data_IF_681832945568
#
_entry.id   IF_681832945568
#
_cell.length_a   1.000
_cell.length_b   1.000
_cell.length_c   1.000
_cell.angle_alpha   90.00
_cell.angle_beta   90.00
_cell.angle_gamma   90.00
#
_symmetry.space_group_name_H-M   'P 1'
#
loop_
_entity.id
_entity.type
_entity.pdbx_description
1 polymer ?
#
# COMPACT_ATOMS: atom_id res chain seq x y z
N UNK A 1 8.12 -3.44 -0.72
CA UNK A 1 7.63 -2.37 -0.36
C UNK A 1 6.57 -1.36 -0.19
N UNK A 2 5.62 -1.78 1.12
CA UNK A 2 4.50 -0.75 1.45
C UNK A 2 4.74 0.29 1.29
N UNK A 3 3.81 1.52 1.10
CA UNK A 3 3.63 2.30 1.90
C UNK A 3 2.21 2.47 2.42
N UNK A 4 2.84 3.41 3.76
CA UNK A 4 1.77 3.72 4.18
C UNK A 4 1.90 5.32 4.90
N UNK A 5 0.87 5.73 4.63
CA UNK A 5 0.27 7.27 4.72
C UNK A 5 0.15 7.52 6.45
N UNK A 6 0.99 8.08 7.46
CA UNK A 6 0.68 8.26 9.20
C UNK A 6 0.27 10.09 8.91
N UNK A 7 -0.52 10.02 9.42
CA UNK A 7 -1.11 11.40 9.45
C UNK A 7 -1.24 11.86 11.57
N UNK A 8 -0.67 12.50 11.70
CA UNK A 8 -0.18 13.16 13.12
C UNK A 8 -1.40 13.76 13.24
N UNK A 9 -1.25 13.35 15.19
CA UNK A 9 -2.88 13.76 15.49
C UNK A 9 -2.63 15.05 16.03
N UNK A 10 -3.14 15.94 16.27
CA UNK A 10 -2.81 17.14 16.51
C UNK A 10 -3.16 16.70 18.23
N UNK A 11 -3.07 17.67 19.12
CA UNK A 11 -3.15 17.25 20.51
C UNK A 11 -5.03 17.98 20.83
N UNK A 12 -5.23 17.05 21.55
CA UNK A 12 -7.07 17.16 21.94
C UNK A 12 -6.98 17.57 23.25
N UNK A 13 -8.00 18.24 23.90
CA UNK A 13 -8.10 18.50 24.90
C UNK A 13 -8.74 17.81 26.05
N UNK A 14 -9.17 16.77 25.48
CA UNK A 14 -9.46 15.46 26.21
C UNK A 14 -9.01 14.33 25.95
N UNK A 15 -7.26 14.50 26.93
CA UNK A 15 -6.49 14.12 26.65
C UNK A 15 -6.52 12.92 27.75
N UNK A 16 -7.48 12.49 28.82
CA UNK A 16 -7.45 11.55 29.59
C UNK A 16 -8.43 10.49 29.67
N UNK A 17 -9.26 10.47 28.46
CA UNK A 17 -10.17 9.41 28.14
C UNK A 17 -9.72 8.68 26.61
N UNK A 18 -9.29 7.59 27.33
CA UNK A 18 -8.42 6.57 26.19
C UNK A 18 -7.55 6.40 26.07
N UNK A 19 -7.08 5.57 25.14
CA UNK A 19 -5.86 5.28 24.35
C UNK A 19 -5.04 6.43 23.56
N UNK A 20 -3.70 6.89 23.02
CA UNK A 20 -3.44 7.35 22.15
C UNK A 20 -2.58 6.82 20.90
N UNK A 21 -2.78 7.51 20.00
CA UNK A 21 -2.14 6.67 18.76
C UNK A 21 -0.62 7.63 18.67
N UNK A 22 0.10 7.49 17.93
CA UNK A 22 1.01 8.02 17.45
C UNK A 22 0.66 8.93 16.19
N UNK A 23 -0.67 8.42 15.25
CA UNK A 23 -1.21 9.13 14.55
C UNK A 23 -2.98 9.30 14.59
N UNK A 24 -3.73 9.81 13.61
CA UNK A 24 -4.87 9.89 13.78
C UNK A 24 -5.42 8.92 12.83
N UNK A 25 -5.04 8.53 12.38
CA UNK A 25 -5.32 7.28 11.09
C UNK A 25 -4.49 6.56 10.20
N UNK A 26 -4.48 5.29 9.85
CA UNK A 26 -3.77 5.10 9.22
C UNK A 26 -4.20 4.83 7.83
N UNK A 27 -3.53 4.89 6.69
CA UNK A 27 -3.68 5.13 5.27
C UNK A 27 -3.07 3.85 4.69
N UNK A 28 -3.03 2.66 4.51
CA UNK A 28 -2.05 1.79 3.95
C UNK A 28 -2.60 0.89 2.71
N UNK A 29 -1.55 0.90 1.86
CA UNK A 29 -1.70 -0.19 0.24
C UNK A 29 -2.42 -1.47 0.67
N UNK A 30 -2.99 -2.12 -0.17
CA UNK A 30 -3.16 -3.47 -0.12
C UNK A 30 -1.82 -4.07 -0.33
N UNK A 31 -1.58 -4.92 0.85
CA UNK A 31 -0.46 -5.65 1.00
C UNK A 31 0.93 -4.91 1.84
N UNK A 32 0.25 -3.96 2.29
CA UNK A 32 1.36 -3.30 2.89
C UNK A 32 1.06 -3.54 4.35
N UNK A 33 2.11 -2.66 5.51
CA UNK A 33 2.04 -2.13 6.46
C UNK A 33 2.40 -1.40 7.19
N UNK A 34 1.61 -0.77 8.10
CA UNK A 34 2.38 0.24 8.79
C UNK A 34 2.15 0.10 10.19
N UNK A 35 2.93 0.60 10.86
CA UNK A 35 3.57 0.77 12.43
C UNK A 35 2.89 2.51 13.35
N UNK A 36 2.08 1.75 14.53
CA UNK A 36 1.69 2.61 14.95
C UNK A 36 2.26 2.57 16.25
N UNK A 37 2.10 3.89 17.32
CA UNK A 37 3.06 3.46 18.56
C UNK A 37 1.41 3.65 19.54
N UNK A 38 1.59 3.16 20.30
CA UNK A 38 0.48 3.13 21.36
C UNK A 38 0.53 3.56 22.66
N UNK A 39 -0.15 4.68 23.07
CA UNK A 39 0.29 5.58 24.62
C UNK A 39 -0.84 6.24 25.34
N UNK A 40 -0.86 6.64 26.77
CA UNK A 40 -1.58 6.90 27.28
C UNK A 40 -2.35 5.58 28.09
N UNK A 41 -1.80 4.11 27.81
CA UNK A 41 -2.49 2.77 28.74
C UNK A 41 -1.24 2.39 29.31
N UNK A 42 -1.64 1.79 29.60
CA UNK A 42 -0.97 0.26 30.36
C UNK A 42 -0.57 -1.13 29.34
N UNK A 43 0.49 -1.37 29.59
CA UNK A 43 0.71 -2.76 28.73
C UNK A 43 0.67 -4.20 29.59
N UNK A 44 -0.04 -5.20 29.17
CA UNK A 44 -0.03 -5.40 27.55
C UNK A 44 -1.33 -5.00 27.06
N UNK A 45 -0.66 -4.46 25.45
CA UNK A 45 -2.30 -3.85 24.98
C UNK A 45 -2.49 -5.02 24.36
N UNK A 46 -3.92 -4.76 23.61
CA UNK A 46 -4.59 -6.03 23.21
C UNK A 46 -5.39 -5.10 21.91
N UNK A 47 -5.06 -5.65 20.53
CA UNK A 47 -5.78 -4.91 19.53
C UNK A 47 -6.42 -5.62 18.61
N UNK A 48 -7.70 -5.34 18.08
CA UNK A 48 -8.49 -5.79 16.94
C UNK A 48 -8.97 -5.44 16.04
N UNK A 49 -8.93 -5.73 15.01
CA UNK A 49 -9.63 -5.01 13.91
C UNK A 49 -10.94 -5.81 13.43
N UNK A 50 -12.02 -4.31 13.23
CA UNK A 50 -13.23 -4.57 12.78
C UNK A 50 -13.40 -5.56 11.69
N UNK A 51 -12.90 -5.46 11.00
CA UNK A 51 -12.89 -6.52 9.80
C UNK A 51 -11.32 -7.00 9.23
N UNK A 52 -11.27 -8.14 9.87
CA UNK A 52 -9.73 -8.69 9.38
C UNK A 52 -9.63 -9.07 7.51
N UNK A 53 -10.69 -9.18 6.98
CA UNK A 53 -10.40 -9.50 5.92
C UNK A 53 -10.31 -8.16 5.02
N UNK A 54 -10.43 -7.05 5.90
CA UNK A 54 -9.51 -5.38 5.33
C UNK A 54 -8.74 -5.32 6.02
N UNK A 55 -8.48 -5.14 6.93
CA UNK A 55 -6.99 -4.87 7.34
C UNK A 55 -6.93 -5.99 8.96
N UNK A 56 -5.56 -6.69 9.15
CA UNK A 56 -5.05 -7.08 10.53
C UNK A 56 -4.45 -6.21 11.28
N UNK A 57 -4.01 -6.85 12.64
CA UNK A 57 -3.25 -5.81 13.15
C UNK A 57 -2.72 -6.86 14.07
N UNK A 58 -1.09 -6.58 14.48
CA UNK A 58 -1.01 -7.27 15.75
C UNK A 58 0.16 -6.41 16.67
N UNK A 59 0.19 -6.81 18.05
CA UNK A 59 0.54 -5.78 19.12
C UNK A 59 1.88 -6.84 19.57
N UNK A 60 2.70 -5.81 19.36
CA UNK A 60 4.00 -6.17 20.23
C UNK A 60 4.82 -4.70 20.98
N UNK A 61 4.28 -4.59 22.56
CA UNK A 61 4.70 -4.12 23.57
C UNK A 61 3.95 -3.03 23.35
N UNK A 62 4.23 -1.82 22.92
CA UNK A 62 3.27 -0.27 22.70
C UNK A 62 3.20 0.05 21.33
N UNK A 63 3.59 -1.37 20.31
CA UNK A 63 4.23 -0.68 18.98
C UNK A 63 2.70 -2.08 18.14
N UNK A 64 2.09 -0.82 17.65
CA UNK A 64 1.29 -1.90 16.70
C UNK A 64 1.60 -2.04 15.36
N UNK A 65 1.34 -3.17 14.55
CA UNK A 65 2.14 -3.46 13.22
C UNK A 65 -0.05 -3.82 12.66
N UNK A 66 0.26 -2.88 11.09
CA UNK A 66 -1.34 -2.81 11.29
C UNK A 66 -1.20 -2.95 9.56
N UNK A 67 -1.79 -4.47 8.82
CA UNK A 67 -1.53 -4.48 7.76
C UNK A 67 -2.97 -4.33 6.72
N UNK A 68 -2.79 -3.65 5.70
CA UNK A 68 -3.77 -3.68 4.61
C UNK A 68 -4.22 -5.19 4.05
N UNK A 69 -5.11 -6.16 3.85
CA UNK A 69 -5.32 -7.17 3.45
C UNK A 69 -5.88 -6.67 2.03
N UNK A 70 -7.31 -6.33 2.17
CA UNK A 70 -8.52 -5.67 0.65
C UNK A 70 -8.17 -4.53 1.14
N UNK A 71 -8.69 -3.78 -0.13
CA UNK A 71 -9.48 -2.06 -0.43
C UNK A 71 -10.30 -2.15 0.42
N UNK A 72 -10.22 -0.95 1.17
CA UNK A 72 -11.99 -0.57 2.65
C UNK A 72 -11.16 0.39 3.28
N UNK A 73 -12.28 0.19 4.52
CA UNK A 73 -12.69 1.11 5.51
C UNK A 73 -12.28 0.05 6.95
N UNK A 74 -11.42 0.03 7.67
CA UNK A 74 -11.57 -0.69 8.80
C UNK A 74 -10.95 -0.35 10.25
N UNK A 75 -11.49 -0.13 10.94
CA UNK A 75 -11.38 0.46 12.66
C UNK A 75 -10.45 -0.87 13.38
N UNK A 76 -9.22 -0.26 14.33
CA UNK A 76 -8.52 -0.80 15.29
C UNK A 76 -9.11 -0.63 16.51
N UNK A 77 -9.67 -1.58 17.46
CA UNK A 77 -10.09 -0.98 18.81
C UNK A 77 -8.70 -2.13 19.72
N UNK A 78 -8.19 -1.31 20.12
CA UNK A 78 -6.60 -1.42 21.35
C UNK A 78 -7.58 -1.20 22.38
N UNK A 79 -6.95 -2.26 23.67
CA UNK A 79 -7.66 -2.08 24.87
C UNK A 79 -6.04 -2.87 25.58
N UNK A 80 -5.96 -1.84 26.95
CA UNK A 80 -5.16 -1.74 27.33
C UNK A 80 -4.57 -3.11 29.21
N UNK A 81 -4.11 -2.87 29.61
CA UNK A 81 -4.40 -4.36 30.73
C UNK A 81 -5.52 -3.69 31.49
N UNK A 82 -5.94 -2.23 31.71
CA UNK A 82 -7.04 -1.97 32.66
C UNK A 82 -8.35 -1.28 31.92
N UNK A 83 -8.20 -2.26 30.58
CA UNK A 83 -9.42 -1.71 29.78
C UNK A 83 -9.81 -0.44 29.16
N UNK A 84 -8.80 0.20 29.04
CA UNK A 84 -8.66 1.17 28.72
C UNK A 84 -8.27 1.25 27.02
N UNK A 85 -9.39 1.44 26.55
CA UNK A 85 -9.82 2.01 25.11
C UNK A 85 -9.67 2.49 23.87
N UNK A 86 -8.99 2.82 22.75
CA UNK A 86 -8.85 3.64 21.83
C UNK A 86 -9.20 2.92 20.74
N UNK A 87 -9.77 3.92 19.44
CA UNK A 87 -9.78 3.44 18.15
C UNK A 87 -9.17 4.06 16.92
N UNK A 88 -8.68 3.41 16.34
CA UNK A 88 -7.49 4.01 15.47
C UNK A 88 -8.48 3.74 13.79
N UNK A 89 -9.09 4.51 12.65
CA UNK A 89 -9.46 4.03 11.66
C UNK A 89 -8.07 3.97 10.58
N UNK A 90 -8.70 2.60 9.91
CA UNK A 90 -7.65 2.38 8.85
C UNK A 90 -8.06 2.28 7.28
N UNK A 91 -7.78 2.82 6.44
CA UNK A 91 -7.84 3.27 4.88
C UNK A 91 -7.23 2.23 4.35
N UNK A 92 -7.37 1.03 3.60
CA UNK A 92 -6.73 0.28 2.83
C UNK A 92 -7.14 0.96 1.23
N UNK A 93 -6.13 0.86 0.67
CA UNK A 93 -6.30 1.69 -0.62
C UNK A 93 -5.54 0.94 -1.65
N UNK A 94 -6.07 0.78 -2.92
CA UNK A 94 -5.53 -0.28 -3.73
C UNK A 94 -3.95 0.72 -4.39
N UNK A 95 -3.26 -0.70 -4.67
CA UNK A 95 -2.15 -0.54 -4.97
C UNK A 95 -2.16 -0.23 -6.61
N UNK A 96 -1.12 0.40 -7.21
CA UNK A 96 -0.93 0.03 -8.86
C UNK A 96 -1.62 -1.11 -9.52
N UNK A 97 -2.77 -1.13 -10.34
CA UNK A 97 -2.69 -2.55 -10.85
C UNK A 97 -3.26 -2.03 -12.41
N UNK A 98 -3.06 -3.31 -13.52
CA UNK A 98 -3.05 -2.83 -14.86
C UNK A 98 -4.09 -4.25 -15.26
N UNK A 99 -4.55 -3.56 -16.45
CA UNK A 99 -5.61 -4.67 -17.13
C UNK A 99 -4.90 -5.85 -17.38
N UNK A 100 -3.62 -5.87 -17.40
CA UNK A 100 -3.13 -7.38 -18.04
C UNK A 100 -1.34 -7.59 -17.19
N UNK A 101 -1.29 -8.87 -16.60
CA UNK A 101 -0.38 -9.05 -15.59
C UNK A 101 0.80 -9.51 -16.72
N UNK A 102 0.25 -9.78 -18.00
CA UNK A 102 1.83 -10.41 -18.64
C UNK A 102 1.71 -9.69 -20.10
N UNK A 103 2.28 -9.38 -20.73
CA UNK A 103 1.69 -9.22 -21.76
C UNK A 103 2.93 -9.66 -23.00
N UNK A 104 3.20 -10.27 -24.34
CA UNK A 104 3.62 -10.32 -25.57
C UNK A 104 4.58 -9.59 -26.04
N UNK A 105 5.19 -8.90 -26.84
CA UNK A 105 5.22 -8.21 -27.81
C UNK A 105 6.87 -8.86 -28.88
N UNK A 106 6.72 -9.02 -30.38
CA UNK A 106 7.95 -9.19 -30.63
C UNK A 106 9.01 -8.34 -31.00
N UNK A 107 9.89 -8.43 -30.74
CA UNK A 107 11.13 -7.96 -30.98
C UNK A 107 11.15 -6.50 -32.10
N UNK A 108 11.12 -5.58 -31.73
CA UNK A 108 10.44 -4.08 -32.63
C UNK A 108 9.37 -3.92 -32.34
N UNK A 109 8.27 -4.14 -31.96
CA UNK A 109 7.07 -3.62 -31.64
C UNK A 109 6.70 -2.99 -30.39
N UNK A 110 5.52 -2.84 -30.35
CA UNK A 110 4.94 -2.54 -29.45
C UNK A 110 3.63 -2.95 -28.80
N UNK A 111 3.18 -2.98 -27.82
CA UNK A 111 2.32 -3.24 -26.57
C UNK A 111 1.63 -2.32 -25.78
N UNK A 112 0.63 -2.28 -25.47
CA UNK A 112 -0.03 -1.53 -24.28
C UNK A 112 -0.75 -1.98 -23.35
N UNK A 113 -0.20 -1.58 -22.20
CA UNK A 113 -0.88 -1.61 -21.13
C UNK A 113 -1.17 -0.48 -20.59
N UNK A 114 -2.84 -1.27 -19.97
CA UNK A 114 -3.35 0.29 -19.00
C UNK A 114 -3.60 0.30 -17.89
N UNK A 115 -3.22 1.31 -16.75
CA UNK A 115 -3.42 1.55 -15.31
C UNK A 115 -4.94 1.45 -15.27
N UNK A 116 -5.20 0.39 -13.95
CA UNK A 116 -6.42 0.40 -13.95
C UNK A 116 -6.77 0.70 -12.27
N UNK A 117 -5.86 0.97 -11.47
CA UNK A 117 -5.61 1.57 -10.93
C UNK A 117 -4.56 2.80 -10.13
N UNK A 118 -4.60 3.84 -9.50
CA UNK A 118 -3.18 4.54 -9.10
C UNK A 118 -4.04 6.21 -9.16
N UNK A 119 -2.76 6.89 -8.35
CA UNK A 119 -2.85 8.15 -9.26
C UNK A 119 -1.91 8.54 -9.46
N UNK A 120 -2.10 9.24 -10.97
CA UNK A 120 -0.73 10.43 -11.27
C UNK A 120 -0.35 11.17 -10.78
N UNK A 121 0.64 11.88 -11.03
CA UNK A 121 1.78 11.22 -12.31
C UNK A 121 2.72 9.46 -11.87
N UNK A 122 2.71 9.18 -12.86
CA UNK A 122 3.19 7.97 -12.46
C UNK A 122 4.73 7.47 -12.93
N UNK A 123 5.58 7.04 -12.50
CA UNK A 123 6.99 6.61 -12.74
C UNK A 123 7.21 5.33 -13.23
N UNK A 124 7.89 4.80 -14.05
CA UNK A 124 7.76 3.49 -14.57
C UNK A 124 9.42 3.46 -14.77
N UNK A 125 9.47 2.04 -14.33
CA UNK A 125 10.83 1.85 -14.22
C UNK A 125 10.85 0.38 -14.77
N UNK A 126 12.09 -0.24 -15.92
CA UNK A 126 11.89 -1.47 -16.90
C UNK A 126 13.21 -2.16 -15.87
N UNK A 127 13.17 -3.41 -15.19
CA UNK A 127 14.36 -3.74 -14.78
C UNK A 127 15.56 -4.47 -15.77
N UNK A 128 14.91 -4.58 -17.00
CA UNK A 128 15.78 -4.55 -17.92
C UNK A 128 15.67 -4.04 -19.19
N UNK A 129 16.29 -2.96 -19.30
CA UNK A 129 15.98 -2.09 -20.68
C UNK A 129 16.63 -2.60 -21.84
N UNK A 130 17.34 -3.70 -21.67
CA UNK A 130 18.38 -4.24 -22.99
C UNK A 130 17.07 -5.20 -23.66
N UNK A 131 15.69 -5.73 -22.79
CA UNK A 131 14.89 -7.05 -23.24
C UNK A 131 13.70 -5.78 -24.06
N UNK A 132 13.63 -4.45 -23.11
CA UNK A 132 12.31 -3.76 -23.03
C UNK A 132 12.19 -2.42 -22.79
N UNK A 133 11.38 -1.13 -23.49
CA UNK A 133 11.16 0.05 -23.12
C UNK A 133 10.22 0.19 -22.81
N UNK A 134 10.04 1.06 -21.78
CA UNK A 134 8.04 1.35 -21.46
C UNK A 134 8.35 3.18 -21.10
N UNK A 135 6.98 3.70 -22.24
CA UNK A 135 6.95 5.22 -21.26
C UNK A 135 5.21 5.16 -21.03
N UNK A 136 5.19 6.01 -19.99
CA UNK A 136 3.79 6.25 -19.25
C UNK A 136 3.33 7.29 -19.75
N UNK A 137 2.10 7.52 -20.84
CA UNK A 137 1.10 8.35 -21.04
C UNK A 137 -0.26 8.43 -20.86
N UNK A 138 -1.08 9.14 -19.66
CA UNK A 138 -2.28 9.39 -19.62
C UNK A 138 -3.21 7.63 -19.44
N UNK A 139 -1.82 7.38 -18.12
CA UNK A 139 -2.90 5.89 -17.72
C UNK A 139 -2.10 5.05 -18.81
N UNK A 140 -2.11 5.10 -19.43
CA UNK A 140 -1.50 3.46 -20.41
C UNK A 140 0.00 3.63 -20.36
N UNK A 141 0.90 2.33 -20.82
CA UNK A 141 2.23 2.21 -20.91
C UNK A 141 2.22 1.62 -21.60
N UNK A 142 3.07 2.20 -22.94
CA UNK A 142 3.64 1.65 -24.26
C UNK A 142 4.73 1.15 -23.79
N UNK A 143 4.80 -0.17 -24.55
CA UNK A 143 6.14 -1.39 -24.02
C UNK A 143 6.74 -1.32 -25.45
N UNK A 144 7.71 -1.21 -25.69
CA UNK A 144 8.54 -1.53 -26.97
C UNK A 144 9.53 -2.63 -26.61
N UNK A 145 9.15 -3.84 -27.15
CA UNK A 145 10.55 -4.85 -27.20
C UNK A 145 11.57 -4.44 -27.89
N UNK A 146 12.75 -4.69 -27.56
CA UNK A 146 14.05 -4.49 -28.36
C UNK A 146 14.95 -5.70 -28.41
N UNK A 147 15.05 -6.99 -27.53
CA UNK A 147 15.39 -8.01 -27.74
C UNK A 147 14.51 -9.44 -26.95
N UNK A 148 14.45 -10.53 -27.94
CA UNK A 148 13.98 -11.72 -27.05
C UNK A 148 14.16 -11.88 -25.77
N UNK A 149 13.75 -12.30 -25.21
CA UNK A 149 13.78 -12.46 -22.98
C UNK A 149 12.38 -11.85 -22.65
N UNK A 150 12.36 -11.83 -21.12
CA UNK A 150 11.20 -11.67 -20.24
C UNK A 150 11.89 -10.60 -19.33
N UNK A 151 11.29 -9.41 -19.14
CA UNK A 151 11.53 -8.17 -17.93
C UNK A 151 10.57 -8.15 -17.05
N UNK A 152 10.69 -7.68 -16.23
CA UNK A 152 9.64 -6.58 -15.41
C UNK A 152 9.26 -5.63 -14.99
N UNK A 153 8.31 -4.60 -15.64
CA UNK A 153 8.33 -3.16 -15.33
C UNK A 153 7.56 -3.30 -13.91
N UNK A 154 7.73 -1.94 -13.41
CA UNK A 154 7.62 -1.52 -11.97
C UNK A 154 6.73 -0.23 -12.19
N UNK A 155 5.53 0.15 -12.20
CA UNK A 155 5.04 1.36 -11.96
C UNK A 155 4.62 1.80 -10.36
N UNK A 156 5.07 2.99 -10.26
CA UNK A 156 4.59 3.61 -9.29
C UNK A 156 3.74 4.84 -9.29
N UNK A 157 3.01 5.32 -8.75
CA UNK A 157 1.87 6.36 -8.55
C UNK A 157 2.63 7.37 -8.26
N UNK A 158 1.67 8.41 -7.48
CA UNK A 158 1.77 9.98 -6.89
C UNK A 158 2.03 9.32 -5.55
N UNK A 159 1.73 8.20 -4.78
CA UNK A 159 1.35 7.94 -3.75
C UNK A 159 2.71 7.09 -3.05
N UNK A 160 3.41 6.56 -3.99
CA UNK A 160 4.40 5.65 -4.00
C UNK A 160 3.97 4.24 -4.25
N UNK A 161 2.81 4.19 -4.21
CA UNK A 161 1.98 3.18 -4.45
C UNK A 161 2.29 2.56 -5.89
N UNK A 162 2.82 1.03 -5.53
CA UNK A 162 3.51 0.43 -6.93
C UNK A 162 2.66 -0.58 -7.46
N UNK A 163 2.94 -1.28 -8.83
CA UNK A 163 2.53 -2.40 -9.01
C UNK A 163 3.52 -2.91 -10.27
N UNK A 164 3.47 -4.21 -10.71
CA UNK A 164 4.27 -4.57 -11.66
C UNK A 164 3.64 -5.45 -12.57
N UNK A 165 4.18 -5.49 -14.01
CA UNK A 165 3.91 -6.57 -14.51
C UNK A 165 5.01 -7.16 -15.44
N UNK A 166 4.94 -8.50 -16.00
CA UNK A 166 5.54 -9.26 -16.84
C UNK A 166 5.71 -8.45 -18.74
N UNK A 167 6.85 -8.74 -18.92
CA UNK A 167 6.95 -8.61 -20.84
C UNK A 167 7.50 -9.72 -21.05
N UNK A 168 7.01 -10.34 -21.80
CA UNK A 168 8.03 -11.06 -22.79
C UNK A 168 8.16 -10.69 -24.18
N UNK A 169 9.26 -10.65 -24.82
CA UNK A 169 9.76 -10.67 -26.00
C UNK A 169 10.27 -11.43 -27.03
N UNK A 170 9.60 -11.96 -27.76
CA UNK A 170 9.87 -12.98 -28.65
C UNK A 170 10.49 -12.62 -30.08
#
# INVERSE_FOLDING_TARGET
LGIATLVSCKDDKDDNKGLKFSVAKVEVAQGASAKVTIGNGTQPYTAKSTNEKLATVKVDKNMMTVTGVAVGKASIVVTDKNKKTGTLSVNVFAPVSFDKQTITVPAGKEGVVAIKSGKAPFTVNVKDKNIATAMEKDGKITVKGVKAGTTTITVMDKDKASGTFTVTVK
#
